data_IF_413131693051
#
_entry.id   IF_413131693051
#
_cell.length_a   1.000
_cell.length_b   1.000
_cell.length_c   1.000
_cell.angle_alpha   90.00
_cell.angle_beta   90.00
_cell.angle_gamma   90.00
#
_symmetry.space_group_name_H-M   'P 1'
#
loop_
_entity.id
_entity.type
_entity.pdbx_description
1 polymer ?
#
# COMPACT_ATOMS: atom_id res chain seq x y z
N UNK A 1 18.89 7.08 7.66
CA UNK A 1 16.93 7.07 7.30
C UNK A 1 16.41 5.84 6.55
N UNK A 2 15.93 4.97 7.19
CA UNK A 2 14.77 3.67 6.70
C UNK A 2 13.76 3.77 6.67
N UNK A 3 13.71 4.74 5.35
CA UNK A 3 12.39 4.97 5.10
C UNK A 3 11.22 3.63 4.95
N UNK A 4 10.37 3.18 5.29
CA UNK A 4 8.80 2.46 5.50
C UNK A 4 9.61 1.08 6.29
N UNK A 5 10.71 1.54 6.73
CA UNK A 5 11.66 0.01 7.51
C UNK A 5 11.59 0.29 8.99
N UNK A 6 12.05 1.91 9.25
CA UNK A 6 11.79 1.84 10.69
C UNK A 6 10.48 2.26 10.97
N UNK A 7 10.12 1.59 12.29
CA UNK A 7 8.34 1.78 12.68
C UNK A 7 8.43 3.63 13.24
N UNK A 8 7.53 4.08 13.07
CA UNK A 8 6.92 5.50 13.85
C UNK A 8 6.21 5.08 15.13
N UNK A 9 5.85 6.01 15.79
CA UNK A 9 5.50 6.22 17.26
C UNK A 9 4.14 5.54 16.87
N UNK A 10 3.44 4.48 17.36
CA UNK A 10 2.07 3.73 17.50
C UNK A 10 1.26 4.92 17.85
N UNK A 11 1.57 5.79 18.77
CA UNK A 11 0.03 6.62 18.94
C UNK A 11 0.31 7.66 18.07
N UNK A 12 1.25 8.03 17.45
CA UNK A 12 1.42 9.20 16.64
C UNK A 12 0.26 8.45 14.89
N UNK A 13 0.71 7.50 14.63
CA UNK A 13 0.09 6.84 13.45
C UNK A 13 -1.51 6.63 13.95
N UNK A 14 -1.60 6.50 14.90
CA UNK A 14 -3.35 5.83 15.61
C UNK A 14 -4.31 7.48 15.55
N UNK A 15 -3.48 8.72 16.18
CA UNK A 15 -3.74 10.08 15.74
C UNK A 15 -4.41 10.84 14.52
N UNK A 16 -2.87 10.32 13.21
CA UNK A 16 -3.16 10.23 12.01
C UNK A 16 -4.35 9.49 11.54
N UNK A 17 -4.72 8.60 11.95
CA UNK A 17 -5.50 7.33 11.18
C UNK A 17 -6.77 8.36 11.81
N UNK A 18 -6.83 8.31 13.24
CA UNK A 18 -8.14 8.88 13.64
C UNK A 18 -8.42 10.38 12.74
N UNK A 19 -7.55 11.37 12.59
CA UNK A 19 -7.77 12.53 11.95
C UNK A 19 -8.42 12.07 10.43
N UNK A 20 -7.52 11.11 9.83
CA UNK A 20 -8.34 10.89 8.43
C UNK A 20 -9.94 10.31 8.59
N UNK A 21 -10.04 9.38 9.65
CA UNK A 21 -11.24 8.74 9.57
C UNK A 21 -12.27 9.96 9.90
N UNK A 22 -12.25 11.19 10.26
CA UNK A 22 -12.48 12.10 11.11
C UNK A 22 -12.98 13.39 10.16
N UNK A 23 -12.22 13.84 9.87
CA UNK A 23 -11.88 15.10 8.91
C UNK A 23 -10.21 15.20 8.36
N UNK A 24 -10.94 15.08 6.60
CA UNK A 24 -9.70 15.44 6.08
C UNK A 24 -8.78 16.07 6.11
N UNK A 25 -9.54 17.79 6.55
CA UNK A 25 -8.77 19.00 6.89
C UNK A 25 -7.80 19.46 7.75
N UNK A 26 -8.40 18.25 8.83
CA UNK A 26 -7.75 17.98 10.35
C UNK A 26 -6.39 17.21 9.94
N UNK A 27 -7.00 15.96 9.37
CA UNK A 27 -5.59 15.02 9.06
C UNK A 27 -4.62 15.88 8.21
N UNK A 28 -4.93 16.32 6.59
CA UNK A 28 -4.09 16.98 6.35
C UNK A 28 -2.69 18.12 7.20
N UNK A 29 -3.89 19.30 7.95
CA UNK A 29 -3.24 20.00 8.84
C UNK A 29 -2.04 19.47 9.62
N UNK A 30 -2.50 17.94 10.38
CA UNK A 30 -1.31 17.36 11.33
C UNK A 30 -0.48 16.48 10.36
N UNK A 31 -1.10 16.31 9.52
CA UNK A 31 0.13 15.49 8.21
C UNK A 31 1.32 16.32 7.91
N UNK A 32 1.51 17.57 8.14
CA UNK A 32 2.53 18.20 7.46
C UNK A 32 3.51 18.73 8.68
N UNK A 33 3.04 17.98 10.06
CA UNK A 33 3.81 18.24 11.04
C UNK A 33 4.15 16.80 11.53
N UNK A 34 3.99 15.83 11.04
CA UNK A 34 3.94 14.37 11.38
C UNK A 34 5.30 14.24 11.21
N UNK A 35 6.23 12.84 12.05
CA UNK A 35 7.32 12.23 11.78
C UNK A 35 7.27 11.37 10.32
N UNK A 36 8.06 11.61 9.68
CA UNK A 36 7.93 10.92 8.29
C UNK A 36 7.65 9.38 8.36
N UNK A 37 8.13 8.15 9.76
CA UNK A 37 8.25 7.34 9.95
C UNK A 37 6.91 6.71 10.80
N UNK A 38 6.14 7.90 10.94
CA UNK A 38 4.85 7.66 11.18
C UNK A 38 3.53 7.69 10.49
N UNK A 39 4.78 8.37 8.96
CA UNK A 39 3.32 8.60 7.86
C UNK A 39 3.46 7.42 6.89
N UNK A 40 4.55 6.78 7.13
CA UNK A 40 5.03 5.22 6.25
C UNK A 40 4.44 4.50 7.00
N UNK A 41 4.02 4.23 8.63
CA UNK A 41 3.15 3.21 9.27
C UNK A 41 1.89 3.52 9.30
N UNK A 42 1.36 4.78 8.35
CA UNK A 42 -0.17 4.92 8.33
C UNK A 42 -0.09 4.40 7.12
N UNK A 43 0.44 4.78 6.49
CA UNK A 43 0.25 3.99 5.01
C UNK A 43 0.35 2.19 4.32
N UNK A 44 0.99 1.91 5.71
CA UNK A 44 1.03 0.75 5.33
C UNK A 44 -0.01 0.35 6.21
N UNK A 45 -0.42 0.47 7.72
CA UNK A 45 -1.79 0.18 7.97
C UNK A 45 -3.02 0.38 7.13
N UNK A 46 -3.08 1.39 6.50
CA UNK A 46 -4.32 1.73 5.70
C UNK A 46 -4.55 0.55 4.27
N UNK A 47 -3.52 -0.16 4.15
CA UNK A 47 -3.41 -1.36 2.75
C UNK A 47 -3.33 -2.73 3.93
N UNK A 48 -3.22 -2.48 4.95
CA UNK A 48 -3.40 -4.11 5.83
C UNK A 48 -5.27 -3.78 6.54
N UNK A 49 -5.83 -2.79 6.73
CA UNK A 49 -6.81 -2.82 6.84
C UNK A 49 -7.91 -2.79 6.00
N UNK A 50 -7.45 -2.84 4.91
CA UNK A 50 -8.62 -2.79 3.68
C UNK A 50 -9.32 -4.04 3.88
N UNK A 51 -10.87 -4.67 3.52
CA UNK A 51 -11.32 -5.32 3.76
C UNK A 51 -11.12 -6.77 2.54
N UNK A 52 -10.53 -6.24 1.53
CA UNK A 52 -9.93 -7.29 0.97
C UNK A 52 -8.07 -6.41 0.30
N UNK A 53 -7.28 -7.48 0.26
CA UNK A 53 -6.15 -6.38 0.05
C UNK A 53 -6.19 -5.94 -1.18
N UNK A 54 -4.94 -5.32 -1.70
CA UNK A 54 -4.63 -4.37 -2.34
C UNK A 54 -4.45 -5.28 -3.84
N UNK A 55 -3.26 -6.60 -3.52
CA UNK A 55 -3.79 -7.36 -4.65
C UNK A 55 -4.73 -8.64 -4.07
N UNK A 56 -5.40 -8.72 -4.80
CA UNK A 56 -6.79 -9.86 -4.63
C UNK A 56 -6.02 -10.97 -4.58
N UNK A 57 -6.69 -11.58 -3.12
CA UNK A 57 -6.12 -13.18 -2.94
C UNK A 57 -5.91 -14.19 -4.44
N UNK A 58 -6.70 -13.91 -5.32
CA UNK A 58 -7.25 -15.23 -6.38
C UNK A 58 -5.89 -14.39 -6.99
N UNK A 59 -5.38 -13.26 -7.32
CA UNK A 59 -4.41 -13.48 -7.85
C UNK A 59 -2.73 -13.45 -7.43
N UNK A 60 -2.73 -13.73 -5.89
CA UNK A 60 -1.65 -14.16 -5.68
C UNK A 60 -0.81 -15.51 -6.17
N UNK A 61 -1.75 -16.29 -6.79
CA UNK A 61 -1.46 -17.92 -7.27
C UNK A 61 -0.59 -17.16 -8.77
N UNK A 62 -1.32 -16.60 -9.28
CA UNK A 62 -0.90 -16.01 -10.45
C UNK A 62 -0.24 -14.81 -10.34
N UNK A 63 0.43 -14.07 -9.60
CA UNK A 63 1.33 -13.32 -9.25
C UNK A 63 2.66 -13.86 -9.43
N UNK A 64 2.86 -15.72 -8.38
CA UNK A 64 3.78 -16.51 -7.63
C UNK A 64 4.51 -16.64 -9.24
N UNK A 65 3.64 -17.35 -9.85
CA UNK A 65 3.80 -18.03 -11.47
C UNK A 65 4.50 -16.94 -12.41
N UNK A 66 4.10 -15.77 -12.32
CA UNK A 66 4.91 -14.89 -13.16
C UNK A 66 5.42 -14.95 -12.50
N UNK A 67 6.24 -14.88 -11.12
CA UNK A 67 7.56 -14.15 -10.39
C UNK A 67 8.54 -15.32 -10.40
N UNK A 68 8.36 -16.64 -10.55
CA UNK A 68 8.68 -17.86 -10.90
C UNK A 68 9.34 -17.80 -12.67
N UNK A 69 8.78 -17.24 -13.51
CA UNK A 69 9.62 -17.15 -15.16
C UNK A 69 10.69 -16.86 -15.01
N UNK A 70 11.58 -17.56 -15.48
CA UNK A 70 13.48 -17.23 -15.25
C UNK A 70 13.57 -16.09 -16.56
N UNK A 71 12.58 -16.25 -17.74
CA UNK A 71 13.30 -15.12 -18.74
C UNK A 71 12.47 -13.73 -18.36
N UNK A 72 13.47 -12.53 -18.52
CA UNK A 72 12.94 -11.46 -17.57
C UNK A 72 11.93 -10.95 -18.64
N UNK A 73 11.75 -11.14 -20.42
CA UNK A 73 10.74 -10.39 -21.01
C UNK A 73 9.51 -10.73 -20.87
N UNK A 74 9.22 -12.14 -20.80
CA UNK A 74 8.16 -12.82 -20.26
C UNK A 74 7.50 -13.34 -19.44
N UNK A 75 8.36 -12.76 -18.26
CA UNK A 75 8.32 -12.57 -16.42
C UNK A 75 7.32 -10.86 -16.75
N UNK A 76 8.29 -10.12 -17.15
CA UNK A 76 7.61 -8.63 -17.25
C UNK A 76 6.47 -8.33 -18.16
N UNK A 77 6.36 -9.34 -19.48
CA UNK A 77 4.70 -9.40 -19.92
C UNK A 77 3.68 -10.04 -19.21
N UNK A 78 3.92 -11.09 -18.63
CA UNK A 78 3.34 -11.43 -17.74
C UNK A 78 2.09 -11.02 -16.39
N UNK A 79 3.83 -9.91 -15.83
CA UNK A 79 3.36 -9.25 -14.51
C UNK A 79 2.16 -7.79 -15.11
N UNK A 80 2.83 -7.58 -16.51
CA UNK A 80 2.01 -6.07 -17.08
C UNK A 80 0.50 -6.48 -17.08
N UNK A 81 0.42 -8.00 -17.91
CA UNK A 81 -0.88 -8.44 -18.27
C UNK A 81 -1.73 -8.57 -16.78
N UNK A 82 -1.21 -9.02 -15.67
CA UNK A 82 -1.95 -9.23 -14.34
C UNK A 82 -2.07 -8.20 -14.05
N UNK A 83 -1.77 -6.68 -14.17
CA UNK A 83 -1.60 -5.21 -13.51
C UNK A 83 -2.47 -5.19 -14.42
N UNK A 84 -3.13 -5.23 -15.92
CA UNK A 84 -4.48 -4.96 -16.63
C UNK A 84 -5.55 -5.58 -16.09
N UNK A 85 -5.29 -7.09 -15.65
CA UNK A 85 -6.78 -7.91 -15.36
C UNK A 85 -6.83 -7.36 -13.95
N UNK A 86 -6.05 -6.48 -13.33
CA UNK A 86 -7.03 -6.12 -11.71
C UNK A 86 -7.77 -4.93 -12.01
N UNK A 87 -8.98 -4.94 -11.21
CA UNK A 87 -10.10 -3.60 -10.98
C UNK A 87 -9.09 -2.30 -11.16
N UNK A 88 -10.13 -1.56 -12.17
CA UNK A 88 -9.25 -0.38 -12.12
C UNK A 88 -9.23 0.75 -10.90
N UNK A 89 -10.07 0.77 -9.77
CA UNK A 89 -9.18 1.56 -8.40
C UNK A 89 -8.52 0.59 -7.47
N UNK A 90 -8.06 -0.83 -7.68
CA UNK A 90 -7.00 -1.13 -7.17
C UNK A 90 -6.12 -0.98 -7.85
N UNK A 91 -5.71 -1.13 -9.69
CA UNK A 91 -5.14 -0.45 -10.42
C UNK A 91 -4.02 0.97 -10.24
N UNK A 92 -5.05 1.61 -10.06
CA UNK A 92 -4.23 3.09 -10.00
C UNK A 92 -3.99 3.12 -8.54
N UNK A 93 -4.51 2.27 -7.61
CA UNK A 93 -3.93 2.25 -6.22
C UNK A 93 -2.39 1.73 -5.97
N UNK A 94 -2.21 0.80 -7.24
CA UNK A 94 -0.68 -0.45 -7.15
C UNK A 94 0.02 0.64 -7.18
#
# INVERSE_FOLDING_TARGET
VGIYRIPGTATDINMLRAAFNSNLREAVTRLRGAEVNAVCGLLKLYFRELPEPLIPSEMFQTLAKALDIQDLNARLVSMLSLLKSCPEVKRHTF
#
